data_IF_505248950554
#
_entry.id   IF_505248950554
#
_cell.length_a   1.000
_cell.length_b   1.000
_cell.length_c   1.000
_cell.angle_alpha   90.00
_cell.angle_beta   90.00
_cell.angle_gamma   90.00
#
_symmetry.space_group_name_H-M   'P 1'
#
loop_
_entity.id
_entity.type
_entity.pdbx_description
1 polymer ?
#
# COMPACT_ATOMS: atom_id res chain seq x y z
N UNK A 1 1.61 23.43 -5.66
CA UNK A 1 1.15 22.55 -4.71
C UNK A 1 0.10 21.84 -5.95
N UNK A 2 0.26 20.74 -6.60
CA UNK A 2 -0.61 20.34 -7.36
C UNK A 2 -2.45 20.07 -6.24
N UNK A 3 -3.50 20.43 -6.88
CA UNK A 3 -5.12 20.25 -5.93
C UNK A 3 -4.84 19.07 -5.89
N UNK A 4 -4.81 18.93 -4.77
CA UNK A 4 -4.85 17.31 -3.90
C UNK A 4 -6.36 17.01 -4.09
N UNK A 5 -6.69 15.94 -4.62
CA UNK A 5 -7.79 15.26 -4.91
C UNK A 5 -8.52 15.22 -3.54
N UNK A 6 -9.88 15.29 -3.49
CA UNK A 6 -10.78 15.76 -2.35
C UNK A 6 -11.84 15.05 -2.49
N UNK A 7 -12.58 14.02 -1.70
CA UNK A 7 -13.44 13.56 -1.13
C UNK A 7 -14.18 13.95 -0.41
N UNK A 8 -15.60 14.52 -0.48
CA UNK A 8 -16.02 16.06 0.51
C UNK A 8 -16.51 14.97 1.67
N UNK A 9 -17.05 15.70 2.85
CA UNK A 9 -17.23 14.92 4.29
C UNK A 9 -18.52 14.61 4.02
N UNK A 10 -19.30 15.21 2.92
CA UNK A 10 -20.85 14.52 3.10
C UNK A 10 -21.16 13.51 1.87
N UNK A 11 -19.69 13.00 1.03
CA UNK A 11 -19.91 12.04 0.16
C UNK A 11 -20.23 10.69 0.97
N UNK A 12 -21.30 10.10 0.26
CA UNK A 12 -21.31 8.36 1.13
C UNK A 12 -20.66 7.33 1.10
N UNK A 13 -20.12 6.24 1.87
CA UNK A 13 -19.38 5.21 1.77
C UNK A 13 -19.37 4.33 0.86
N UNK A 14 -20.59 4.15 0.03
CA UNK A 14 -20.43 3.60 -1.32
C UNK A 14 -20.62 4.47 -2.72
N UNK A 15 -19.70 5.75 -2.55
CA UNK A 15 -19.07 6.62 -3.38
C UNK A 15 -17.65 6.93 -2.77
N UNK A 16 -17.37 7.07 -2.04
CA UNK A 16 -15.97 6.94 -1.25
C UNK A 16 -15.26 6.10 -1.98
N UNK A 17 -15.42 4.69 -1.32
CA UNK A 17 -14.56 3.61 -1.17
C UNK A 17 -14.40 2.35 -2.43
N UNK A 18 -15.53 2.48 -3.31
CA UNK A 18 -15.77 2.28 -4.64
C UNK A 18 -14.84 2.95 -5.22
N UNK A 19 -14.66 4.40 -5.22
CA UNK A 19 -14.14 4.88 -6.07
C UNK A 19 -12.99 5.09 -6.14
N UNK A 20 -12.01 4.97 -4.48
CA UNK A 20 -10.60 4.84 -4.41
C UNK A 20 -10.11 3.20 -5.13
N UNK A 21 -10.91 2.54 -4.80
CA UNK A 21 -10.94 0.99 -5.08
C UNK A 21 -11.07 0.82 -6.85
N UNK A 22 -11.90 1.43 -7.39
CA UNK A 22 -11.45 1.45 -9.39
C UNK A 22 -10.36 2.45 -9.68
N UNK A 23 -9.86 3.52 -9.09
CA UNK A 23 -8.91 4.02 -9.45
C UNK A 23 -7.74 3.29 -9.01
N UNK A 24 -7.19 2.57 -8.38
CA UNK A 24 -6.16 1.71 -8.26
C UNK A 24 -5.97 0.47 -9.03
N UNK A 25 -7.66 0.21 -9.56
CA UNK A 25 -7.40 -1.01 -10.63
C UNK A 25 -6.76 -0.65 -11.83
N UNK A 26 -7.14 0.97 -12.10
CA UNK A 26 -6.53 1.29 -13.42
C UNK A 26 -5.29 1.50 -13.66
N UNK A 27 -4.11 1.08 -12.96
CA UNK A 27 -2.68 0.69 -13.06
C UNK A 27 -2.06 -0.20 -12.26
N UNK A 28 -0.88 -0.06 -12.31
CA UNK A 28 0.22 -0.66 -10.90
C UNK A 28 1.27 0.33 -10.75
N UNK A 29 1.74 0.21 -9.45
CA UNK A 29 3.35 1.10 -9.27
C UNK A 29 4.36 -0.17 -9.15
N UNK A 30 5.80 0.56 -9.38
CA UNK A 30 6.59 -0.39 -8.75
C UNK A 30 7.93 -0.17 -7.37
N UNK A 31 7.22 1.54 -7.45
CA UNK A 31 7.93 2.14 -6.56
C UNK A 31 9.31 2.91 -6.51
N UNK A 32 9.37 2.47 -8.19
CA UNK A 32 10.46 3.33 -8.89
C UNK A 32 10.93 4.90 -9.05
N UNK A 33 9.32 5.97 -9.44
CA UNK A 33 8.84 6.57 -10.18
C UNK A 33 8.05 7.53 -9.11
N UNK A 34 8.45 8.48 -8.02
CA UNK A 34 7.64 9.19 -6.98
C UNK A 34 7.09 10.20 -8.25
N UNK A 35 7.36 10.94 -9.51
CA UNK A 35 6.31 11.31 -9.92
C UNK A 35 5.10 10.45 -11.07
N UNK A 36 5.04 9.22 -10.76
CA UNK A 36 4.26 8.81 -11.58
C UNK A 36 2.83 9.11 -11.40
N UNK A 37 2.06 9.28 -12.48
CA UNK A 37 0.80 9.74 -12.49
C UNK A 37 -0.15 9.07 -12.29
N UNK A 38 0.17 7.59 -12.47
CA UNK A 38 -0.80 7.15 -11.54
C UNK A 38 -0.94 6.77 -9.78
N UNK A 39 0.36 7.35 -9.45
CA UNK A 39 0.54 7.54 -8.11
C UNK A 39 -0.35 8.87 -7.78
N UNK A 40 0.10 9.87 -8.23
CA UNK A 40 -0.99 10.52 -8.04
C UNK A 40 -2.53 10.61 -8.18
N UNK A 41 -3.17 9.75 -9.63
CA UNK A 41 -4.13 9.56 -9.71
C UNK A 41 -4.86 8.58 -8.14
N UNK A 42 -3.75 7.90 -7.84
CA UNK A 42 -4.38 7.07 -6.14
C UNK A 42 -3.97 8.09 -5.22
N UNK A 43 -4.39 9.14 -4.94
CA UNK A 43 -3.83 10.15 -3.91
C UNK A 43 -5.21 11.00 -3.61
N UNK A 44 -5.80 10.47 -2.77
CA UNK A 44 -6.67 11.43 -1.97
C UNK A 44 -7.21 11.91 -0.50
N UNK A 45 -7.29 13.12 -0.42
CA UNK A 45 -7.89 13.67 0.70
C UNK A 45 -9.38 13.78 1.29
N UNK A 46 -9.47 12.49 2.24
CA UNK A 46 -10.78 12.16 2.54
C UNK A 46 -11.36 13.11 3.76
N UNK A 47 -12.05 13.99 4.01
CA UNK A 47 -12.57 15.39 4.17
C UNK A 47 -13.71 14.82 5.98
N UNK A 48 -13.96 13.61 5.71
CA UNK A 48 -14.44 13.01 6.71
C UNK A 48 -13.64 12.36 7.19
N UNK A 49 -12.89 11.73 7.24
CA UNK A 49 -12.10 11.02 8.21
C UNK A 49 -10.69 11.64 8.35
N UNK A 50 -10.61 12.64 7.90
CA UNK A 50 -9.69 13.89 8.10
C UNK A 50 -8.09 13.34 7.94
N UNK A 51 -8.10 12.66 6.50
CA UNK A 51 -6.41 11.53 6.36
C UNK A 51 -6.75 11.49 5.19
N UNK A 52 -5.29 11.28 4.80
CA UNK A 52 -4.87 11.52 3.05
C UNK A 52 -4.31 9.72 2.85
N UNK A 53 -4.67 9.59 1.87
CA UNK A 53 -4.60 8.27 1.12
C UNK A 53 -4.27 8.05 0.08
N UNK A 54 -3.29 7.34 0.15
CA UNK A 54 -2.68 6.39 -1.57
C UNK A 54 -2.58 5.30 -1.61
N UNK A 55 -3.72 4.73 -2.10
CA UNK A 55 -4.16 3.60 -2.91
C UNK A 55 -3.98 2.89 -3.86
N UNK A 56 -2.38 1.99 -4.37
CA UNK A 56 -2.38 1.84 -5.48
C UNK A 56 -2.66 0.06 -5.21
N UNK A 57 -2.18 -0.71 -6.61
CA UNK A 57 -1.70 -1.97 -6.88
C UNK A 57 -0.23 -1.80 -6.98
N UNK A 58 0.44 -2.60 -6.43
CA UNK A 58 2.01 -2.15 -6.14
C UNK A 58 2.68 -3.87 -6.86
N UNK A 59 3.78 -3.65 -7.59
CA UNK A 59 4.35 -5.18 -8.34
C UNK A 59 5.89 -4.80 -8.03
N UNK A 60 6.35 -5.85 -8.40
CA UNK A 60 8.17 -5.66 -8.86
C UNK A 60 8.94 -5.68 -7.84
N UNK A 61 8.22 -6.25 -7.04
CA UNK A 61 8.98 -6.57 -5.88
C UNK A 61 9.94 -8.08 -5.35
N UNK A 62 9.76 -8.94 -5.91
CA UNK A 62 10.11 -9.97 -6.14
C UNK A 62 11.40 -9.79 -7.25
N UNK A 63 10.81 -9.51 -8.53
CA UNK A 63 11.31 -9.22 -9.79
C UNK A 63 12.51 -8.21 -10.32
N UNK A 64 11.94 -7.39 -9.19
CA UNK A 64 13.47 -6.40 -8.61
C UNK A 64 14.23 -6.50 -7.49
N UNK A 65 14.19 -7.78 -7.34
CA UNK A 65 15.33 -8.27 -6.34
C UNK A 65 15.05 -8.19 -4.83
N UNK A 66 14.28 -6.77 -4.63
CA UNK A 66 14.01 -6.97 -3.51
C UNK A 66 13.48 -8.17 -2.21
N UNK A 67 12.59 -8.46 -2.24
CA UNK A 67 12.25 -9.55 -1.83
C UNK A 67 12.20 -11.57 -2.65
N UNK A 68 13.23 -12.38 -1.80
CA UNK A 68 12.81 -13.74 -2.26
C UNK A 68 11.94 -13.99 -2.37
N UNK A 69 10.85 -14.23 -2.04
CA UNK A 69 9.61 -14.87 -1.80
C UNK A 69 9.03 -14.31 -3.31
N UNK A 70 8.54 -14.94 -4.09
CA UNK A 70 7.66 -14.50 -4.97
C UNK A 70 6.32 -14.23 -4.33
N UNK A 71 5.23 -14.56 -2.95
CA UNK A 71 4.05 -14.20 -2.78
C UNK A 71 4.16 -12.95 -2.44
N UNK A 72 5.35 -12.14 -2.63
CA UNK A 72 5.35 -10.79 -2.03
C UNK A 72 5.44 -9.73 -3.56
N UNK A 73 5.67 -10.38 -4.71
CA UNK A 73 5.95 -9.62 -6.45
C UNK A 73 4.33 -8.48 -6.39
N UNK A 74 3.04 -8.48 -5.91
CA UNK A 74 2.67 -7.82 -5.83
C UNK A 74 1.27 -7.76 -4.52
N UNK A 75 1.11 -6.77 -4.38
CA UNK A 75 -0.12 -5.94 -3.14
C UNK A 75 -0.91 -5.01 -3.46
N UNK A 76 -2.18 -4.95 -2.91
CA UNK A 76 -3.07 -3.97 -2.57
C UNK A 76 -2.00 -2.95 -1.38
N UNK A 77 -1.51 -1.68 -2.16
CA UNK A 77 -0.72 -1.18 -0.55
C UNK A 77 -1.58 0.01 -0.51
N UNK A 78 -2.02 0.15 0.88
CA UNK A 78 -2.07 1.72 1.62
C UNK A 78 -1.38 2.40 2.14
N UNK A 79 -0.82 3.81 1.95
CA UNK A 79 -0.46 4.46 2.54
C UNK A 79 -1.46 5.54 3.05
N UNK A 80 -1.07 5.85 4.77
CA UNK A 80 -2.56 6.79 4.99
C UNK A 80 -1.97 7.88 5.98
N UNK A 81 -2.28 8.90 6.23
CA UNK A 81 -1.48 9.81 7.43
C UNK A 81 -3.19 10.88 7.96
N UNK A 82 -2.43 11.24 8.75
CA UNK A 82 -3.54 12.20 9.41
C UNK A 82 -2.75 13.59 9.33
N UNK A 83 -3.05 14.37 8.94
CA UNK A 83 -2.06 15.56 9.25
C UNK A 83 -2.36 16.45 10.30
N UNK A 84 -3.82 16.61 11.33
CA UNK A 84 -4.31 16.65 12.22
C UNK A 84 -3.68 15.82 13.48
N UNK A 85 -2.80 14.98 13.05
CA UNK A 85 -2.62 13.94 14.02
C UNK A 85 -3.38 12.57 14.32
N UNK A 86 -2.88 11.38 14.77
CA UNK A 86 -3.73 9.93 14.30
C UNK A 86 -4.86 9.74 14.74
N UNK A 87 -5.96 9.53 14.29
CA UNK A 87 -6.89 8.97 14.75
C UNK A 87 -7.48 8.04 14.34
N UNK A 88 -7.03 6.92 15.57
CA UNK A 88 -7.30 5.60 15.50
C UNK A 88 -8.28 4.56 14.99
N UNK A 89 -9.50 5.22 15.35
CA UNK A 89 -11.02 4.71 15.18
C UNK A 89 -11.29 4.64 13.86
N UNK A 90 -10.83 6.21 13.00
CA UNK A 90 -10.82 6.49 11.71
C UNK A 90 -10.04 5.93 11.06
N UNK A 91 -8.72 5.38 11.28
CA UNK A 91 -7.91 4.70 10.68
C UNK A 91 -8.65 3.08 10.46
N UNK A 92 -8.77 2.59 11.56
CA UNK A 92 -9.55 1.21 11.55
C UNK A 92 -10.66 1.17 10.46
N UNK A 93 -11.68 2.02 10.57
CA UNK A 93 -12.56 1.88 9.53
C UNK A 93 -11.86 2.55 8.36
N UNK A 94 -11.76 3.08 7.82
CA UNK A 94 -10.89 3.05 6.47
C UNK A 94 -10.14 1.80 5.90
N UNK A 95 -9.33 1.34 7.29
CA UNK A 95 -8.76 -0.15 6.78
C UNK A 95 -10.04 -1.23 7.07
N UNK A 96 -11.00 -1.04 7.57
CA UNK A 96 -12.85 -2.15 7.36
C UNK A 96 -13.13 -1.63 6.04
N UNK A 97 -13.17 -0.64 5.43
CA UNK A 97 -13.99 -0.62 4.40
C UNK A 97 -13.16 -0.95 2.87
N UNK A 98 -11.85 -0.57 3.03
CA UNK A 98 -10.67 -0.93 2.28
C UNK A 98 -10.67 -2.67 1.93
N UNK A 99 -10.50 -3.25 2.92
CA UNK A 99 -10.20 -4.57 2.80
C UNK A 99 -10.85 -5.60 3.30
N UNK A 100 -11.81 -5.06 4.19
CA UNK A 100 -13.19 -5.99 5.00
C UNK A 100 -12.71 -6.92 5.37
N UNK A 101 -12.87 -8.46 5.36
CA UNK A 101 -12.48 -9.87 5.89
C UNK A 101 -10.97 -9.76 6.33
N UNK A 102 -10.61 -9.94 4.55
CA UNK A 102 -8.98 -9.42 4.10
C UNK A 102 -7.57 -9.15 5.24
N UNK A 103 -8.44 -7.79 5.45
CA UNK A 103 -7.87 -6.72 6.79
C UNK A 103 -6.67 -8.01 8.14
N UNK A 104 -7.20 -9.52 8.36
CA UNK A 104 -6.49 -10.03 9.01
C UNK A 104 -5.12 -10.42 8.29
N UNK A 105 -5.09 -10.33 7.06
CA UNK A 105 -3.84 -10.44 6.53
C UNK A 105 -2.91 -9.36 6.28
N UNK A 106 -3.20 -8.01 6.35
CA UNK A 106 -2.09 -6.99 6.42
C UNK A 106 -0.96 -7.14 6.80
N UNK A 107 0.10 -6.39 6.02
CA UNK A 107 1.41 -6.50 6.45
C UNK A 107 1.08 -4.88 7.11
N UNK A 108 0.93 -4.60 8.35
CA UNK A 108 1.66 -3.39 8.93
C UNK A 108 2.82 -3.06 8.82
N UNK A 109 3.73 -1.82 7.97
CA UNK A 109 4.88 -1.13 8.39
C UNK A 109 4.41 -0.13 9.16
N UNK A 110 4.89 0.72 10.19
CA UNK A 110 5.14 2.03 10.85
C UNK A 110 5.49 2.38 10.58
N UNK A 111 5.54 3.63 10.90
CA UNK A 111 6.79 4.84 10.52
C UNK A 111 8.27 4.89 11.26
N UNK A 112 8.75 4.34 10.40
CA UNK A 112 9.84 3.66 11.14
C UNK A 112 11.03 4.81 11.29
N UNK A 113 11.13 6.17 10.05
CA UNK A 113 12.10 6.97 9.86
C UNK A 113 11.69 7.90 11.12
N UNK A 114 12.03 9.22 11.17
CA UNK A 114 12.08 10.13 11.48
C UNK A 114 10.79 11.02 11.07
N UNK A 115 11.38 11.32 9.69
CA UNK A 115 10.23 12.41 8.44
C UNK A 115 8.99 11.05 8.92
N UNK A 116 9.04 9.92 8.56
CA UNK A 116 8.03 8.99 8.83
C UNK A 116 7.32 9.08 10.14
N UNK A 117 7.67 9.45 11.41
CA UNK A 117 7.07 9.28 12.58
C UNK A 117 6.22 10.95 12.21
N UNK A 118 7.09 11.56 12.01
CA UNK A 118 6.58 13.32 12.31
C UNK A 118 5.69 13.74 11.47
N UNK A 119 5.52 12.76 10.00
CA UNK A 119 4.31 12.95 9.14
C UNK A 119 3.49 12.00 9.88
N UNK A 120 3.60 10.75 10.08
CA UNK A 120 2.48 9.90 10.99
C UNK A 120 1.92 9.22 9.76
N UNK A 121 3.12 8.53 8.97
CA UNK A 121 2.51 7.74 7.74
C UNK A 121 2.36 5.96 7.99
N UNK A 122 1.11 5.34 7.93
CA UNK A 122 1.25 3.85 7.89
C UNK A 122 0.92 3.14 6.68
N UNK A 123 2.00 1.93 6.36
CA UNK A 123 1.66 1.36 5.24
C UNK A 123 0.92 0.26 5.65
N UNK A 124 -0.18 -0.31 4.83
CA UNK A 124 -0.54 -1.50 4.75
C UNK A 124 -0.55 -1.90 3.30
N UNK A 125 0.09 -3.22 3.61
CA UNK A 125 0.21 -4.15 2.24
C UNK A 125 -1.09 -5.36 2.17
N UNK A 126 -1.42 -5.44 1.42
CA UNK A 126 -2.96 -6.96 1.03
C UNK A 126 -1.85 -7.35 0.22
N UNK A 127 -1.09 -8.81 0.32
CA UNK A 127 -0.90 -9.41 -0.82
C UNK A 127 -1.33 -9.95 -2.05
N UNK A 128 -1.13 -10.00 -2.89
CA UNK A 128 -2.04 -11.08 -4.11
C UNK A 128 -1.60 -11.83 -4.78
N UNK A 129 -2.53 -12.99 -5.38
CA UNK A 129 -1.88 -13.80 -6.42
C UNK A 129 -1.92 -13.08 -7.89
N UNK A 130 -1.38 -14.00 -8.92
CA UNK A 130 -1.32 -12.75 -10.00
C UNK A 130 -2.40 -12.67 -10.61
N UNK A 131 -4.30 -13.36 -10.00
CA UNK A 131 -5.04 -12.48 -10.26
C UNK A 131 -5.53 -11.51 -9.89
N UNK A 132 -4.99 -11.04 -8.53
CA UNK A 132 -4.98 -9.89 -7.82
C UNK A 132 -5.89 -10.18 -6.96
N UNK A 133 -6.09 -12.08 -6.32
CA UNK A 133 -6.90 -12.52 -5.01
C UNK A 133 -5.90 -12.33 -4.26
N UNK A 134 -6.11 -11.95 -2.66
CA UNK A 134 -5.97 -11.85 -1.59
C UNK A 134 -5.07 -13.12 -1.34
N UNK A 135 -3.97 -13.00 -0.68
CA UNK A 135 -3.24 -14.50 -0.43
C UNK A 135 -2.40 -13.57 1.15
N UNK A 136 -2.39 -15.01 1.86
CA UNK A 136 -1.19 -14.96 3.14
C UNK A 136 0.13 -15.61 2.52
N UNK A 137 1.23 -14.23 2.70
CA UNK A 137 2.45 -14.84 2.20
C UNK A 137 2.81 -16.17 2.50
N UNK A 138 3.68 -16.95 1.99
CA UNK A 138 4.32 -18.28 2.99
C UNK A 138 5.59 -17.72 2.96
N UNK A 139 5.93 -18.39 4.40
CA UNK A 139 7.05 -17.89 5.32
C UNK A 139 7.80 -16.71 5.26
N UNK A 140 9.07 -16.64 5.76
CA UNK A 140 8.99 -14.97 5.79
C UNK A 140 9.83 -14.46 4.48
N UNK A 141 9.78 -13.06 4.27
CA UNK A 141 10.57 -12.20 3.34
C UNK A 141 11.96 -12.68 2.58
N UNK A 142 12.49 -13.18 3.41
CA UNK A 142 14.17 -13.79 3.15
C UNK A 142 14.30 -15.15 3.49
N UNK A 143 13.09 -15.80 3.16
CA UNK A 143 13.17 -17.17 3.28
C UNK A 143 13.94 -17.40 1.55
N UNK A 144 14.86 -18.54 1.63
CA UNK A 144 15.48 -19.07 0.67
C UNK A 144 14.49 -20.37 0.16
N UNK A 145 13.40 -20.79 0.83
CA UNK A 145 12.16 -22.02 0.15
C UNK A 145 11.75 -21.79 -0.85
N UNK A 146 11.26 -20.52 -1.12
CA UNK A 146 10.82 -20.35 -2.54
C UNK A 146 12.02 -19.54 -3.24
N UNK A 147 13.02 -19.45 -3.21
CA UNK A 147 14.09 -18.40 -3.97
C UNK A 147 14.96 -19.68 -5.18
N UNK A 148 14.61 -19.35 -6.57
CA UNK A 148 14.95 -19.82 -7.53
C UNK A 148 16.54 -20.31 -7.54
N UNK A 149 17.37 -20.76 -8.38
CA UNK A 149 18.56 -21.37 -8.03
C UNK A 149 19.37 -20.10 -8.50
N UNK A 150 20.32 -19.10 -7.96
CA UNK A 150 21.44 -18.20 -8.47
C UNK A 150 20.25 -16.46 -8.84
N UNK A 151 19.17 -16.70 -7.99
CA UNK A 151 18.78 -15.61 -7.41
C UNK A 151 19.27 -15.11 -6.51
N UNK A 152 19.09 -13.85 -6.23
CA UNK A 152 20.10 -12.63 -5.61
C UNK A 152 19.02 -11.69 -4.96
N UNK A 153 19.57 -11.27 -3.45
CA UNK A 153 18.30 -10.08 -3.19
C UNK A 153 18.63 -8.63 -3.19
N UNK A 154 18.43 -7.99 -3.72
CA UNK A 154 18.68 -6.17 -3.24
C UNK A 154 19.93 -5.86 -2.67
N UNK A 155 19.44 -6.39 -1.32
CA UNK A 155 20.92 -7.00 -0.28
C UNK A 155 21.88 -6.80 -1.22
N UNK A 156 22.10 -7.80 -1.37
CA UNK A 156 23.05 -9.31 -2.16
C UNK A 156 23.77 -8.87 -3.48
N UNK A 157 22.53 -8.04 -4.31
CA UNK A 157 23.16 -7.17 -5.71
C UNK A 157 24.42 -5.82 -5.10
N UNK A 158 23.69 -5.41 -4.13
CA UNK A 158 24.36 -4.22 -3.48
C UNK A 158 25.40 -4.19 -2.36
N UNK A 159 25.55 -5.10 -1.71
CA UNK A 159 26.36 -5.35 -0.57
C UNK A 159 25.87 -4.74 0.26
N UNK A 160 24.60 -4.55 0.73
CA UNK A 160 24.26 -3.80 1.97
C UNK A 160 24.03 -4.89 2.98
#
# INVERSE_FOLDING_TARGET
MANMKTIPMNATNGETFPRIWKTAQHGTFDGLNPDDPYLEQCRWWLERFECIVIFTRDVGYHTSGWWKNPDYERCYHLSISFPGGMKRSRLEYVIKQLFGDDRRWLWCEGPYSEVGRQCGVFHYRLFCDPAWKPLKPRGEVYTREFTEAGWKSFSELHQL
#
